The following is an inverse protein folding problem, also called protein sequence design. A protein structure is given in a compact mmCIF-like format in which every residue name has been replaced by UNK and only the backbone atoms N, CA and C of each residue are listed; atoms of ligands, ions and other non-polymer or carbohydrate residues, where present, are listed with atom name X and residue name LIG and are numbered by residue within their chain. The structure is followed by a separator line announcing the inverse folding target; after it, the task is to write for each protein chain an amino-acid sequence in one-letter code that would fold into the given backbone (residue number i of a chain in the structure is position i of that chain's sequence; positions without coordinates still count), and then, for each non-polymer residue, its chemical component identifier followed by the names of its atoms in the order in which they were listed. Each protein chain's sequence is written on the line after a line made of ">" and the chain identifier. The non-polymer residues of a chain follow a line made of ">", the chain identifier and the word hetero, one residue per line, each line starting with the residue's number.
data_IF_588459215128
#
_entry.id   IF_588459215128
#
_cell.length_a   1.000
_cell.length_b   1.000
_cell.length_c   1.000
_cell.angle_alpha   90.00
_cell.angle_beta   90.00
_cell.angle_gamma   90.00
#
_symmetry.space_group_name_H-M   'P 1'
#
loop_
_entity.id
_entity.type
_entity.pdbx_description
1 polymer ?
#
# COMPACT_ATOMS: atom_id res chain seq x y z
N UNK A 1 13.71 14.33 -6.77
CA UNK A 1 15.19 14.65 -5.93
C UNK A 1 15.31 15.99 -5.45
N UNK A 2 16.00 15.89 -4.79
CA UNK A 2 15.87 18.15 -4.03
C UNK A 2 17.39 17.88 -4.08
N UNK A 3 17.71 19.10 -4.46
CA UNK A 3 19.17 19.79 -4.86
C UNK A 3 19.44 19.95 -3.08
N UNK A 4 20.51 19.34 -2.54
CA UNK A 4 20.87 19.44 -1.24
C UNK A 4 22.11 19.80 -1.62
N UNK A 5 22.48 20.71 -0.69
CA UNK A 5 23.68 21.85 -0.22
C UNK A 5 24.86 20.98 -0.36
N UNK A 6 25.55 20.10 -0.82
CA UNK A 6 27.11 19.06 -0.77
C UNK A 6 28.28 19.72 -0.63
N UNK A 7 28.99 19.91 0.35
CA UNK A 7 30.17 20.77 0.43
C UNK A 7 31.12 19.44 0.05
N UNK A 8 32.13 20.37 -1.30
CA UNK A 8 32.69 19.51 -2.02
C UNK A 8 34.28 19.51 -1.61
N UNK A 9 35.05 18.89 -0.59
CA UNK A 9 36.19 19.38 -0.05
C UNK A 9 37.58 19.67 -1.11
N UNK A 10 36.82 18.68 -2.55
CA UNK A 10 38.50 19.34 -3.57
C UNK A 10 38.33 20.74 -3.96
N UNK A 11 37.22 21.14 -4.18
CA UNK A 11 36.62 22.27 -4.68
C UNK A 11 36.84 23.48 -3.57
N UNK A 12 36.41 22.91 -2.64
CA UNK A 12 36.04 23.82 -1.35
C UNK A 12 35.19 24.69 -1.59
N UNK A 13 33.87 24.16 -2.22
CA UNK A 13 32.72 24.97 -2.34
C UNK A 13 31.11 24.10 -2.10
N UNK A 14 30.67 24.87 -2.02
CA UNK A 14 29.32 24.15 -2.04
C UNK A 14 28.61 23.89 -3.26
N UNK A 15 28.65 22.68 -3.60
CA UNK A 15 27.71 22.08 -4.65
C UNK A 15 26.36 22.05 -4.99
N UNK A 16 25.58 22.28 -5.41
CA UNK A 16 23.78 21.78 -5.26
C UNK A 16 24.07 20.44 -6.06
N UNK A 17 23.91 18.82 -5.31
CA UNK A 17 23.78 17.82 -5.78
C UNK A 17 22.47 17.51 -5.94
N UNK A 18 21.83 16.94 -6.89
CA UNK A 18 20.50 15.94 -7.20
C UNK A 18 20.44 14.67 -6.23
N UNK A 19 19.52 14.57 -5.22
CA UNK A 19 19.56 13.57 -4.09
C UNK A 19 18.60 13.36 -4.23
N UNK A 20 18.38 11.91 -3.40
CA UNK A 20 16.90 11.35 -3.10
C UNK A 20 16.58 12.32 -2.14
N UNK A 21 15.44 12.42 -2.06
CA UNK A 21 14.93 12.45 -0.62
C UNK A 21 14.70 12.15 0.38
N UNK A 22 15.12 12.42 1.98
CA UNK A 22 14.78 11.31 2.85
C UNK A 22 13.62 10.94 2.90
N UNK A 23 12.80 9.90 3.33
CA UNK A 23 11.50 9.73 3.96
C UNK A 23 10.65 10.64 4.78
N UNK A 24 11.70 11.65 5.68
CA UNK A 24 11.07 12.31 6.54
C UNK A 24 10.55 13.72 5.74
N UNK A 25 11.08 14.04 4.23
CA UNK A 25 11.22 15.28 3.87
C UNK A 25 10.18 14.97 2.71
N UNK A 26 9.71 13.95 2.24
CA UNK A 26 8.47 13.47 1.81
C UNK A 26 7.32 13.50 2.32
N UNK A 27 7.63 12.58 3.90
CA UNK A 27 6.11 12.94 4.61
C UNK A 27 6.11 14.00 4.75
N UNK A 28 6.93 14.92 4.91
CA UNK A 28 6.54 16.32 4.84
C UNK A 28 6.03 17.48 3.99
N UNK A 29 6.33 17.10 3.07
CA UNK A 29 5.92 17.10 1.51
C UNK A 29 4.35 16.91 1.40
N UNK A 30 4.27 15.21 1.49
CA UNK A 30 3.03 14.70 1.34
C UNK A 30 1.63 15.36 2.35
N UNK A 31 2.92 15.51 4.12
CA UNK A 31 1.53 15.91 4.98
C UNK A 31 1.15 18.00 4.79
N UNK A 32 1.56 18.68 3.76
CA UNK A 32 1.26 19.67 3.46
C UNK A 32 0.18 19.95 2.27
N UNK A 33 0.05 19.07 1.48
CA UNK A 33 -0.89 19.11 0.45
C UNK A 33 -2.45 18.45 1.17
N UNK A 34 -2.60 17.59 2.14
CA UNK A 34 -3.47 17.56 2.87
C UNK A 34 -4.16 18.96 3.58
N UNK A 35 -3.88 19.86 4.03
CA UNK A 35 -3.67 20.99 5.13
C UNK A 35 -5.11 21.69 5.15
N UNK A 36 -5.53 21.94 3.66
CA UNK A 36 -6.71 22.59 3.65
C UNK A 36 -8.43 21.92 2.76
N UNK A 37 -7.58 21.10 1.97
CA UNK A 37 -8.39 19.83 0.70
C UNK A 37 -8.10 19.04 0.72
N UNK A 38 -8.73 17.82 0.03
CA UNK A 38 -7.77 16.43 0.00
C UNK A 38 -7.12 16.65 -1.31
N UNK A 39 -5.64 17.05 -1.10
CA UNK A 39 -4.89 16.98 -2.57
C UNK A 39 -3.73 16.25 -2.87
N UNK A 40 -4.12 15.99 -4.36
CA UNK A 40 -3.04 15.02 -5.01
C UNK A 40 -1.49 15.06 -4.96
N UNK A 41 -0.44 14.33 -4.25
CA UNK A 41 0.57 14.25 -4.68
C UNK A 41 1.29 13.29 -5.84
N UNK A 42 1.86 14.18 -7.02
CA UNK A 42 2.27 13.71 -8.18
C UNK A 42 4.00 13.52 -8.22
N UNK A 43 4.38 12.23 -7.22
CA UNK A 43 5.63 11.59 -7.50
C UNK A 43 6.42 11.93 -8.81
N UNK A 44 7.49 12.52 -9.47
CA UNK A 44 7.78 12.30 -10.72
C UNK A 44 8.76 10.47 -11.16
N UNK A 45 8.80 10.18 -9.65
CA UNK A 45 9.52 8.71 -9.85
C UNK A 45 8.36 7.37 -9.35
N UNK A 46 8.46 6.36 -10.51
CA UNK A 46 7.40 5.36 -10.11
C UNK A 46 7.94 4.35 -9.04
N UNK A 47 7.58 4.15 -7.87
CA UNK A 47 7.23 3.53 -7.01
C UNK A 47 7.54 1.36 -7.60
N UNK A 48 8.00 1.22 -9.28
CA UNK A 48 8.00 0.39 -9.81
C UNK A 48 9.26 -0.67 -9.41
N UNK A 49 10.32 0.25 -8.91
CA UNK A 49 11.47 -0.55 -9.12
C UNK A 49 11.61 -1.76 -7.64
N UNK A 50 10.12 -1.48 -6.56
CA UNK A 50 10.50 -2.54 -5.60
C UNK A 50 9.23 -3.39 -5.91
N UNK A 51 8.35 -3.35 -7.11
CA UNK A 51 6.95 -4.12 -7.76
C UNK A 51 7.74 -5.42 -8.23
N UNK A 52 9.08 -5.18 -8.82
CA UNK A 52 9.50 -5.98 -9.95
C UNK A 52 10.20 -6.72 -9.14
N UNK A 53 11.07 -6.86 -8.06
CA UNK A 53 11.52 -7.55 -7.29
C UNK A 53 10.36 -8.54 -6.69
N UNK A 54 9.30 -8.09 -6.27
CA UNK A 54 8.16 -9.30 -5.57
C UNK A 54 7.51 -10.21 -7.09
N UNK A 55 7.50 -9.69 -8.06
CA UNK A 55 6.55 -10.38 -8.91
C UNK A 55 7.51 -11.77 -8.98
N UNK A 56 8.97 -11.96 -8.78
CA UNK A 56 9.97 -12.86 -8.92
C UNK A 56 9.67 -13.69 -7.72
N UNK A 57 9.69 -13.46 -6.42
CA UNK A 57 9.16 -14.30 -5.20
C UNK A 57 8.36 -14.96 -5.36
N UNK A 58 7.19 -14.83 -6.11
CA UNK A 58 5.98 -16.13 -5.79
C UNK A 58 6.20 -16.74 -7.10
N UNK A 59 7.45 -16.58 -7.66
CA UNK A 59 6.76 -17.38 -9.16
C UNK A 59 8.80 -17.46 -9.54
N UNK A 60 9.14 -18.95 -8.66
CA UNK A 60 10.30 -19.42 -9.25
C UNK A 60 10.29 -20.87 -10.68
N UNK A 61 10.04 -20.42 -11.77
CA UNK A 61 9.58 -21.34 -12.88
C UNK A 61 10.21 -21.01 -14.25
N UNK A 62 11.20 -21.61 -14.99
CA UNK A 62 11.90 -21.53 -16.28
C UNK A 62 10.37 -21.70 -17.39
N UNK A 63 9.44 -22.29 -17.01
CA UNK A 63 8.29 -21.65 -18.12
C UNK A 63 7.83 -20.51 -18.26
N UNK A 64 7.92 -19.54 -17.58
CA UNK A 64 7.56 -18.44 -17.67
C UNK A 64 7.82 -17.21 -18.62
N UNK A 65 8.99 -17.78 -18.98
CA UNK A 65 9.70 -16.53 -19.86
C UNK A 65 8.04 -16.33 -20.67
N UNK A 66 7.62 -17.15 -21.26
CA UNK A 66 6.79 -17.40 -22.38
C UNK A 66 4.80 -16.68 -21.38
N UNK A 67 5.10 -16.59 -20.13
CA UNK A 67 4.20 -15.86 -19.12
C UNK A 67 4.14 -14.45 -19.21
N UNK A 68 5.46 -13.75 -18.98
CA UNK A 68 6.06 -12.77 -18.48
C UNK A 68 5.82 -12.00 -20.16
N UNK A 69 6.47 -12.17 -21.45
CA UNK A 69 6.01 -11.99 -22.57
C UNK A 69 4.59 -11.59 -23.04
N UNK A 70 3.38 -12.76 -22.26
CA UNK A 70 1.97 -12.96 -22.48
C UNK A 70 1.40 -12.16 -21.54
N UNK A 71 1.67 -11.52 -20.27
CA UNK A 71 1.52 -10.40 -19.81
C UNK A 71 2.22 -8.76 -20.06
N UNK A 72 3.42 -9.01 -20.56
CA UNK A 72 3.43 -7.77 -21.71
C UNK A 72 3.04 -7.37 -23.10
N UNK A 73 2.20 -8.65 -23.59
CA UNK A 73 1.42 -8.17 -24.90
C UNK A 73 0.18 -7.93 -24.27
N UNK A 74 -0.18 -8.50 -23.31
CA UNK A 74 -1.86 -8.45 -22.32
C UNK A 74 -1.62 -6.66 -22.67
N UNK A 75 -0.61 -6.65 -21.72
CA UNK A 75 -0.54 -5.07 -21.47
C UNK A 75 -0.20 -3.94 -22.53
N UNK A 76 0.57 -4.17 -23.83
CA UNK A 76 0.53 -3.43 -25.15
C UNK A 76 -0.82 -3.62 -25.69
N UNK A 77 -1.41 -4.86 -25.77
CA UNK A 77 -2.85 -4.43 -26.34
C UNK A 77 -3.86 -3.95 -25.41
N UNK A 78 -3.71 -3.49 -23.97
CA UNK A 78 -4.52 -2.80 -23.46
C UNK A 78 -4.21 -1.28 -23.23
N UNK A 79 -2.56 -1.06 -23.44
CA UNK A 79 -2.09 0.24 -23.64
C UNK A 79 -2.43 0.82 -24.82
N UNK A 80 -2.78 0.00 -25.87
CA UNK A 80 -2.96 0.46 -27.09
C UNK A 80 -4.63 1.16 -27.78
N UNK A 81 -5.42 0.38 -26.78
CA UNK A 81 -6.63 0.41 -26.87
C UNK A 81 -7.55 1.98 -25.86
N UNK A 82 -6.45 1.94 -24.85
CA UNK A 82 -7.26 3.01 -24.05
C UNK A 82 -5.98 4.35 -23.87
N UNK A 83 -4.68 4.53 -24.31
CA UNK A 83 -4.25 5.40 -24.78
C UNK A 83 -2.92 5.44 -26.12
N UNK A 84 -3.11 6.58 -26.51
CA UNK A 84 -3.25 6.30 -28.12
C UNK A 84 -1.32 6.88 -29.00
N UNK A 85 -0.26 6.73 -27.79
CA UNK A 85 0.65 7.63 -27.51
C UNK A 85 1.58 7.44 -26.48
N UNK A 86 1.48 5.65 -25.74
CA UNK A 86 2.50 5.24 -25.15
C UNK A 86 3.00 3.73 -25.65
N UNK A 87 4.15 3.76 -25.67
CA UNK A 87 4.91 2.42 -25.76
C UNK A 87 5.34 1.96 -24.35
N UNK A 88 5.39 0.63 -24.64
CA UNK A 88 5.85 -0.46 -23.34
C UNK A 88 6.62 -0.85 -23.75
N UNK A 89 7.95 -0.98 -23.09
CA UNK A 89 9.04 -1.29 -23.17
C UNK A 89 9.27 -2.63 -21.78
N UNK A 90 10.03 -3.78 -21.81
CA UNK A 90 10.26 -4.67 -20.97
C UNK A 90 11.95 -4.90 -20.89
N UNK A 91 12.85 -4.37 -20.19
CA UNK A 91 13.94 -4.38 -20.12
C UNK A 91 14.64 -4.75 -19.01
N UNK A 92 14.96 -6.05 -19.45
CA UNK A 92 15.20 -7.09 -18.32
C UNK A 92 14.14 -7.33 -17.46
N UNK A 93 13.91 -6.98 -16.12
CA UNK A 93 13.19 -6.75 -15.35
C UNK A 93 12.68 -5.68 -14.89
N UNK A 94 12.31 -4.56 -15.87
CA UNK A 94 11.63 -3.23 -16.02
C UNK A 94 10.98 -3.11 -16.84
N UNK A 95 10.05 -2.79 -16.38
CA UNK A 95 8.32 -2.40 -17.30
C UNK A 95 8.54 -0.89 -17.26
N UNK A 96 8.85 -0.21 -18.60
CA UNK A 96 9.05 0.92 -18.88
C UNK A 96 7.56 1.65 -19.66
N UNK A 97 7.56 2.50 -19.23
CA UNK A 97 6.25 2.88 -19.65
C UNK A 97 6.42 4.50 -20.03
N UNK A 98 6.56 4.56 -21.83
CA UNK A 98 7.38 5.56 -21.99
C UNK A 98 6.28 6.67 -23.05
N UNK A 99 6.41 7.95 -22.64
CA UNK A 99 4.76 9.21 -23.59
C UNK A 99 5.49 10.02 -22.24
N UNK A 100 4.16 10.81 -23.08
CA UNK A 100 4.03 12.61 -22.61
C UNK A 100 3.59 12.20 -21.34
N UNK A 101 4.30 13.11 -20.09
CA UNK A 101 4.51 12.83 -18.64
C UNK A 101 3.15 12.30 -18.25
N UNK A 102 2.07 13.16 -18.79
CA UNK A 102 0.47 13.24 -17.99
C UNK A 102 -0.04 12.16 -18.70
N UNK A 103 0.19 11.31 -20.12
CA UNK A 103 -0.34 9.93 -20.30
C UNK A 103 0.17 8.74 -19.92
N UNK A 104 1.45 9.10 -19.60
CA UNK A 104 2.10 7.90 -18.86
C UNK A 104 1.94 7.54 -17.49
N UNK A 105 1.67 8.61 -16.91
CA UNK A 105 0.84 8.78 -15.30
C UNK A 105 -0.44 8.40 -15.44
N UNK A 106 -1.57 8.64 -16.22
CA UNK A 106 -2.59 7.85 -15.95
C UNK A 106 -2.62 6.53 -16.32
N UNK A 107 -1.77 5.89 -17.59
CA UNK A 107 -1.94 4.61 -17.85
C UNK A 107 -1.02 4.09 -16.47
N UNK A 108 0.01 3.97 -16.38
CA UNK A 108 0.76 3.76 -14.83
C UNK A 108 -0.30 3.53 -13.68
N UNK A 109 -1.27 4.64 -13.70
CA UNK A 109 -2.52 4.46 -12.51
C UNK A 109 -3.68 3.65 -12.87
N UNK A 110 -3.68 3.46 -14.31
CA UNK A 110 -4.89 2.53 -14.99
C UNK A 110 -3.97 0.74 -14.40
N UNK A 111 -3.15 0.61 -15.09
CA UNK A 111 -2.61 -0.65 -15.07
C UNK A 111 -2.56 -1.03 -13.30
N UNK A 112 -1.95 -0.02 -12.66
CA UNK A 112 -2.02 -0.77 -11.16
C UNK A 112 -3.76 -0.82 -10.57
N UNK A 113 -4.42 -0.15 -11.40
CA UNK A 113 -5.88 -0.66 -11.07
C UNK A 113 -6.44 -2.26 -11.41
N UNK A 114 -5.82 -2.14 -12.74
CA UNK A 114 -6.35 -3.42 -13.24
C UNK A 114 -5.42 -4.80 -13.15
N UNK A 115 -4.13 -4.40 -11.68
CA UNK A 115 -3.44 -5.46 -11.33
C UNK A 115 -4.63 -5.31 -10.16
N UNK A 116 -4.90 -4.62 -9.34
CA UNK A 116 -5.91 -4.99 -7.86
C UNK A 116 -6.44 -6.24 -8.14
N UNK A 117 -6.53 -7.33 -7.41
CA UNK A 117 -7.01 -8.36 -7.57
C UNK A 117 -8.10 -8.78 -6.85
N UNK A 118 -9.40 -9.38 -7.01
CA UNK A 118 -10.67 -9.19 -6.51
C UNK A 118 -10.88 -9.02 -4.89
N UNK A 119 -12.09 -8.93 -4.71
CA UNK A 119 -12.16 -8.71 -3.23
C UNK A 119 -11.85 -9.85 -2.26
N UNK A 120 -10.91 -10.07 -1.12
CA UNK A 120 -9.83 -10.49 -0.69
C UNK A 120 -10.60 -10.54 0.40
N UNK A 121 -11.14 -11.21 1.75
CA UNK A 121 -11.39 -10.92 2.80
C UNK A 121 -10.81 -11.85 3.63
N UNK A 122 -10.22 -11.26 5.31
CA UNK A 122 -10.19 -11.78 6.64
C UNK A 122 -10.43 -11.50 7.42
N UNK A 123 -11.13 -12.70 8.81
CA UNK A 123 -11.58 -12.46 9.95
C UNK A 123 -10.35 -12.16 11.07
N UNK A 124 -10.91 -11.52 11.67
CA UNK A 124 -10.05 -10.27 12.88
C UNK A 124 -10.19 -11.47 14.04
N UNK A 125 -9.20 -12.30 14.72
CA UNK A 125 -9.39 -13.52 15.86
C UNK A 125 -8.96 -13.39 16.56
N UNK A 126 -9.21 -13.53 17.85
CA UNK A 126 -8.37 -14.14 19.05
C UNK A 126 -7.62 -15.43 18.97
N UNK A 127 -6.30 -15.20 18.83
CA UNK A 127 -5.39 -16.39 18.56
C UNK A 127 -4.21 -16.12 19.70
N UNK A 128 -4.95 -15.66 21.46
CA UNK A 128 -4.11 -16.30 22.41
C UNK A 128 -4.68 -17.49 22.73
N UNK A 129 -4.32 -18.10 23.94
CA UNK A 129 -4.61 -19.48 24.95
C UNK A 129 -5.65 -18.63 25.51
N UNK A 130 -6.93 -19.48 25.41
CA UNK A 130 -8.06 -19.23 26.30
C UNK A 130 -7.64 -18.74 27.71
N UNK A 131 -6.81 -19.78 28.59
CA UNK A 131 -6.51 -19.49 29.55
C UNK A 131 -5.78 -18.14 30.25
N UNK A 132 -5.31 -17.42 29.18
CA UNK A 132 -3.95 -16.32 29.07
C UNK A 132 -5.21 -14.87 29.59
N UNK A 133 -4.63 -14.08 30.28
CA UNK A 133 -5.09 -12.95 30.50
C UNK A 133 -5.39 -12.32 29.23
N UNK A 134 -4.45 -12.41 28.35
CA UNK A 134 -4.00 -11.69 27.18
C UNK A 134 -5.72 -12.12 25.98
N UNK A 135 -6.05 -13.18 26.32
CA UNK A 135 -7.19 -13.80 25.37
C UNK A 135 -8.21 -13.04 26.06
N UNK A 136 -8.54 -13.23 27.45
CA UNK A 136 -9.46 -12.20 28.19
C UNK A 136 -9.53 -10.44 27.51
N UNK A 137 -8.50 -10.19 28.04
CA UNK A 137 -8.12 -8.58 27.63
C UNK A 137 -8.51 -8.15 26.01
N UNK A 138 -7.90 -9.50 25.00
CA UNK A 138 -8.29 -9.21 23.24
C UNK A 138 -9.98 -9.46 23.10
N UNK A 139 -10.78 -10.33 23.84
CA UNK A 139 -12.10 -10.69 23.64
C UNK A 139 -12.50 -9.59 24.03
N UNK A 140 -12.51 -8.74 25.38
CA UNK A 140 -13.27 -7.35 25.70
C UNK A 140 -13.05 -6.63 24.82
N UNK A 141 -11.69 -6.33 24.64
CA UNK A 141 -11.05 -5.04 23.76
C UNK A 141 -11.99 -5.30 22.12
N UNK A 142 -11.76 -6.70 21.14
CA UNK A 142 -12.48 -6.93 20.16
C UNK A 142 -14.05 -6.63 20.64
N UNK A 143 -14.90 -6.99 21.33
CA UNK A 143 -16.12 -6.30 21.62
C UNK A 143 -16.08 -5.19 21.82
N UNK A 144 -15.37 -4.22 22.07
CA UNK A 144 -15.53 -2.71 22.06
C UNK A 144 -15.10 -2.05 20.90
N UNK A 145 -14.70 -2.98 20.39
CA UNK A 145 -14.00 -2.20 18.83
C UNK A 145 -15.06 -2.79 17.75
N UNK A 146 -16.17 -3.59 18.13
CA UNK A 146 -16.97 -4.10 17.39
C UNK A 146 -18.05 -2.71 17.05
N UNK A 147 -18.40 -1.59 18.40
CA UNK A 147 -18.85 -0.67 18.63
C UNK A 147 -18.00 0.48 17.86
N UNK A 148 -17.27 0.54 18.07
CA UNK A 148 -16.12 1.63 17.54
C UNK A 148 -15.25 1.28 16.46
N UNK A 149 -15.77 0.98 15.30
CA UNK A 149 -15.07 0.68 14.09
C UNK A 149 -13.99 1.70 13.58
N UNK A 150 -14.52 2.74 13.83
CA UNK A 150 -13.36 4.17 13.64
C UNK A 150 -12.34 4.36 14.11
N UNK A 151 -11.84 3.38 15.12
CA UNK A 151 -10.37 3.29 15.42
C UNK A 151 -9.07 2.64 13.89
N UNK A 152 -10.23 2.31 13.32
CA UNK A 152 -9.27 1.42 12.18
C UNK A 152 -9.04 2.56 10.90
N UNK A 153 -9.87 3.53 11.13
CA UNK A 153 -9.56 4.87 9.81
C UNK A 153 -8.60 5.70 9.59
N UNK A 154 -7.33 5.90 10.90
CA UNK A 154 -6.57 6.30 10.37
C UNK A 154 -5.69 5.15 9.32
N UNK A 155 -5.62 3.43 9.93
CA UNK A 155 -5.13 2.69 9.28
C UNK A 155 -5.88 2.76 7.71
N UNK A 156 -7.10 2.05 7.24
CA UNK A 156 -7.86 2.54 6.15
C UNK A 156 -7.03 4.09 5.42
N UNK A 157 -7.40 4.85 6.14
CA UNK A 157 -7.30 6.45 5.38
C UNK A 157 -5.48 6.09 4.51
N UNK A 158 -4.28 5.76 5.29
CA UNK A 158 -3.18 5.59 5.17
C UNK A 158 -2.46 4.60 4.09
N UNK A 159 -3.52 3.42 3.74
CA UNK A 159 -3.70 2.37 2.58
C UNK A 159 -4.13 3.04 1.76
N UNK A 160 -5.45 3.91 1.57
CA UNK A 160 -6.47 4.17 0.72
C UNK A 160 -5.28 5.45 -0.24
N UNK A 161 -4.75 6.48 0.31
CA UNK A 161 -4.12 7.31 -0.11
C UNK A 161 -2.66 6.82 -0.18
N UNK A 162 -1.76 5.82 0.01
CA UNK A 162 -0.82 5.67 -0.43
C UNK A 162 -0.55 4.27 -1.53
N UNK A 163 -1.58 3.40 -1.39
CA UNK A 163 -1.49 2.41 -2.15
C UNK A 163 -2.78 2.11 -2.93
N UNK A 164 -3.82 3.21 -3.30
CA UNK A 164 -4.98 2.82 -3.61
C UNK A 164 -5.39 1.57 -3.21
N UNK A 165 -5.34 0.94 -2.12
CA UNK A 165 -6.04 -0.23 -1.83
C UNK A 165 -7.29 0.15 -1.07
N UNK A 166 -8.54 -0.11 -1.28
CA UNK A 166 -10.02 0.03 -0.55
C UNK A 166 -10.20 -0.76 0.09
N UNK A 167 -10.50 -0.54 1.71
CA UNK A 167 -10.74 -1.31 2.82
C UNK A 167 -11.95 -1.00 3.15
N UNK A 168 -12.85 -2.26 3.37
CA UNK A 168 -13.81 -2.13 4.05
C UNK A 168 -14.07 -2.92 5.75
N UNK A 169 -14.07 -2.35 6.48
CA UNK A 169 -14.51 -3.09 8.33
C UNK A 169 -15.85 -3.38 8.68
N UNK A 170 -16.06 -4.94 8.73
CA UNK A 170 -17.51 -5.30 9.06
C UNK A 170 -17.73 -5.70 9.86
N UNK A 171 -17.96 -4.95 11.50
CA UNK A 171 -18.31 -5.94 12.92
C UNK A 171 -19.33 -6.76 12.60
N UNK A 172 -19.37 -8.08 12.65
CA UNK A 172 -20.63 -9.26 12.73
C UNK A 172 -21.01 -9.24 14.40
N UNK A 173 -22.32 -8.41 14.76
CA UNK A 173 -22.62 -8.43 15.90
C UNK A 173 -22.96 -9.93 16.13
N UNK A 174 -23.56 -11.06 15.49
CA UNK A 174 -23.97 -12.24 15.69
C UNK A 174 -22.95 -13.49 16.46
N UNK A 175 -21.73 -12.99 15.09
CA UNK A 175 -20.77 -14.23 15.46
C UNK A 175 -19.90 -13.83 16.21
N UNK A 176 -19.44 -11.91 16.91
CA UNK A 176 -18.65 -11.88 17.74
C UNK A 176 -16.89 -11.41 16.44
N UNK A 177 -17.36 -11.49 15.40
CA UNK A 177 -16.23 -11.40 14.53
C UNK A 177 -16.19 -10.27 13.73
N UNK A 178 -14.90 -9.41 13.33
CA UNK A 178 -14.80 -8.68 12.65
C UNK A 178 -14.50 -8.91 11.43
N UNK A 179 -14.66 -8.46 10.23
CA UNK A 179 -14.62 -8.99 9.13
C UNK A 179 -13.35 -7.73 8.03
N UNK A 180 -12.59 -7.80 7.97
CA UNK A 180 -11.74 -6.76 7.00
C UNK A 180 -11.84 -7.73 5.44
N UNK A 181 -12.90 -6.77 4.76
CA UNK A 181 -12.65 -6.90 2.99
C UNK A 181 -11.14 -6.18 2.23
N UNK A 182 -10.44 -6.36 1.56
CA UNK A 182 -9.60 -5.44 1.11
C UNK A 182 -9.55 -5.89 -0.55
N UNK A 183 -9.98 -4.65 -1.22
CA UNK A 183 -9.39 -4.61 -2.41
C UNK A 183 -8.35 -3.95 -2.61
N UNK A 184 -7.08 -4.84 -2.85
CA UNK A 184 -5.88 -4.16 -3.22
C UNK A 184 -4.92 -5.38 -4.00
N UNK A 185 -3.34 -5.00 -4.03
CA UNK A 185 -3.12 -6.10 -4.97
C UNK A 185 -2.29 -7.06 -4.06
N UNK A 186 -2.01 -7.95 -4.10
CA UNK A 186 -1.32 -9.40 -3.29
C UNK A 186 -0.94 -9.07 -2.15
N UNK A 187 0.33 -8.43 -2.87
CA UNK A 187 1.59 -7.80 -1.87
C UNK A 187 0.82 -6.81 -0.68
N UNK A 188 0.08 -5.76 -1.10
CA UNK A 188 -0.10 -4.98 -0.35
C UNK A 188 -1.51 -5.48 0.61
N UNK A 189 -2.43 -6.52 0.17
CA UNK A 189 -2.78 -7.51 0.78
C UNK A 189 -2.48 -8.49 2.37
N UNK A 190 -1.25 -8.86 1.74
CA UNK A 190 -0.49 -9.80 2.93
C UNK A 190 0.14 -8.35 4.15
N UNK A 191 0.68 -7.24 3.26
CA UNK A 191 1.16 -5.93 4.18
C UNK A 191 -0.23 -5.56 5.26
N UNK A 192 -0.85 -5.26 4.71
CA UNK A 192 -2.51 -4.56 5.46
C UNK A 192 -2.79 -5.87 6.44
N UNK A 193 -3.38 -7.04 5.90
CA UNK A 193 -3.74 -8.25 6.61
C UNK A 193 -2.33 -8.32 8.01
N UNK A 194 -1.43 -8.24 7.52
CA UNK A 194 -0.29 -8.41 8.52
C UNK A 194 -0.41 -7.02 9.52
N UNK A 195 -0.74 -5.97 9.40
CA UNK A 195 -0.90 -4.56 10.13
C UNK A 195 -2.20 -4.94 10.59
N UNK A 196 -3.12 -5.15 10.38
CA UNK A 196 -4.18 -5.53 10.99
C UNK A 196 -4.21 -6.27 12.49
N UNK A 197 -3.75 -7.29 11.76
CA UNK A 197 -3.44 -9.05 12.80
C UNK A 197 -2.34 -8.26 13.72
N UNK A 198 -1.80 -7.31 13.53
CA UNK A 198 -0.20 -6.94 15.01
C UNK A 198 -1.30 -6.15 15.58
N UNK A 199 -2.48 -4.88 15.14
CA UNK A 199 -2.31 -3.94 16.09
C UNK A 199 -3.99 -4.82 16.87
N UNK A 200 -4.99 -5.77 16.21
CA UNK A 200 -5.45 -7.06 17.33
C UNK A 200 -4.48 -7.58 18.52
N UNK A 201 -3.19 -8.22 17.90
CA UNK A 201 -2.21 -8.78 19.07
C UNK A 201 -1.86 -7.42 20.07
N UNK A 202 -1.59 -6.10 19.53
CA UNK A 202 -1.34 -5.60 20.35
C UNK A 202 -2.21 -5.00 21.45
N UNK A 203 -3.69 -5.13 21.20
CA UNK A 203 -4.99 -5.19 22.16
C UNK A 203 -5.11 -6.02 22.75
N UNK A 204 -4.41 -7.17 22.83
CA UNK A 204 -4.54 -8.34 23.83
C UNK A 204 -3.43 -8.12 25.10
N UNK A 205 -2.08 -6.95 25.08
CA UNK A 205 -1.74 -6.72 25.95
C UNK A 205 -2.28 -4.98 26.27
N UNK A 206 -3.11 -4.60 26.02
CA UNK A 206 -3.43 -3.37 26.49
C UNK A 206 -4.45 -3.81 27.01
N UNK A 207 -4.67 -2.78 28.60
CA UNK A 207 -5.37 -2.46 29.24
C UNK A 207 -7.00 -2.28 28.83
N UNK A 208 -8.30 -3.17 29.55
CA UNK A 208 -10.01 -2.87 28.71
C UNK A 208 -10.17 -1.80 28.14
N UNK A 209 -10.48 -1.39 26.88
CA UNK A 209 -10.91 -0.30 26.39
C UNK A 209 -12.23 0.46 26.97
N UNK A 210 -12.20 1.33 27.70
CA UNK A 210 -13.56 1.21 28.49
C UNK A 210 -14.50 2.19 26.95
N UNK A 211 -15.72 2.10 27.19
CA UNK A 211 -16.37 3.16 26.44
C UNK A 211 -16.61 4.51 26.95
N UNK A 212 -16.52 5.92 26.14
CA UNK A 212 -16.42 6.92 26.52
C UNK A 212 -17.66 7.22 27.57
N UNK A 213 -18.45 6.29 27.43
CA UNK A 213 -20.31 6.73 28.02
C UNK A 213 -19.81 5.87 28.98
N UNK A 214 -19.45 5.07 29.79
CA UNK A 214 -19.92 3.62 30.66
C UNK A 214 -19.35 4.15 31.60
#
# INVERSE_FOLDING_TARGET
>A
MLNIPVYDPESKRTVLQEDRATESTIKQRLGRLGRTQPGEYYSLKSPLKQELHYMKQFFPDPSRNNTIDQAVKILRALAKNNFHSIDIQLHSDTLSIEGTAGISLKAELYFRQQLTTEQSEFELENRFDSDTEEYKNLSRNLESIMKMSHIFKPMIWRWEAERQAKITVNPNTSTKNITVKVVARDSDYENIKKEFKSFVRWLGYCAVMRRPNT
#
